data_IF_373003113923
#
_entry.id   IF_373003113923
#
_cell.length_a   1.000
_cell.length_b   1.000
_cell.length_c   1.000
_cell.angle_alpha   90.00
_cell.angle_beta   90.00
_cell.angle_gamma   90.00
#
_symmetry.space_group_name_H-M   'P 1'
#
loop_
_entity.id
_entity.type
_entity.pdbx_description
1 polymer ?
#
# COMPACT_ATOMS: atom_id res chain seq x y z
N UNK A 1 -23.19 -5.33 16.89
CA UNK A 1 -22.21 -6.57 16.92
C UNK A 1 -21.54 -6.46 15.01
N UNK A 2 -20.74 -5.78 15.29
CA UNK A 2 -19.90 -5.89 13.74
C UNK A 2 -19.20 -7.18 12.88
N UNK A 3 -19.16 -6.77 11.79
CA UNK A 3 -18.70 -8.37 10.95
C UNK A 3 -17.50 -7.57 10.58
N UNK A 4 -16.03 -8.25 11.36
CA UNK A 4 -15.18 -7.72 11.60
C UNK A 4 -14.28 -9.08 10.32
N UNK A 5 -13.46 -7.91 9.52
CA UNK A 5 -12.27 -8.61 8.77
C UNK A 5 -11.16 -7.88 8.91
N UNK A 6 -9.97 -9.31 9.40
CA UNK A 6 -8.44 -8.61 9.42
C UNK A 6 -7.85 -9.03 8.06
N UNK A 7 -7.47 -8.16 7.20
CA UNK A 7 -6.68 -8.20 5.95
C UNK A 7 -5.37 -8.24 6.60
N UNK A 8 -4.70 -9.10 6.32
CA UNK A 8 -2.95 -9.81 6.88
C UNK A 8 -2.68 -9.99 5.58
N UNK A 9 -1.18 -10.28 5.84
CA UNK A 9 -0.16 -10.71 5.04
C UNK A 9 1.08 -10.49 4.88
N UNK A 10 2.04 -10.47 3.99
CA UNK A 10 3.17 -10.80 4.08
C UNK A 10 3.54 -8.75 3.40
N UNK A 11 4.87 -8.07 3.93
CA UNK A 11 5.05 -7.06 3.81
C UNK A 11 4.44 -6.63 2.48
N UNK A 12 4.56 -5.55 1.84
CA UNK A 12 4.31 -5.12 0.59
C UNK A 12 3.23 -6.13 -0.34
N UNK A 13 2.32 -6.68 0.64
CA UNK A 13 1.44 -7.39 -0.19
C UNK A 13 0.21 -6.43 -0.87
N UNK A 14 0.10 -5.55 -0.61
CA UNK A 14 -0.68 -4.92 -1.09
C UNK A 14 -2.23 -4.61 -0.24
N UNK A 15 -2.14 -4.76 1.33
CA UNK A 15 -3.04 -4.71 2.65
C UNK A 15 -3.88 -3.71 2.31
N UNK A 16 -3.49 -2.42 2.29
CA UNK A 16 -3.61 -0.85 1.98
C UNK A 16 -4.99 -0.96 0.95
N UNK A 17 -4.21 -1.73 -0.48
CA UNK A 17 -4.97 -1.70 -1.86
C UNK A 17 -6.20 -2.45 -1.38
N UNK A 18 -6.48 -3.30 -1.30
CA UNK A 18 -7.13 -4.48 -0.51
C UNK A 18 -8.29 -4.02 0.54
N UNK A 19 -7.86 -3.22 1.17
CA UNK A 19 -8.64 -3.03 2.25
C UNK A 19 -9.47 -2.03 1.37
N UNK A 20 -9.07 -0.81 0.94
CA UNK A 20 -9.28 0.20 0.29
C UNK A 20 -10.38 -0.29 -0.80
N UNK A 21 -10.15 -1.24 -1.67
CA UNK A 21 -11.05 -1.43 -2.97
C UNK A 21 -12.32 -2.35 -2.19
N UNK A 22 -12.02 -3.19 -1.37
CA UNK A 22 -13.17 -4.10 -0.72
C UNK A 22 -14.05 -2.69 0.36
N UNK A 23 -13.82 -1.56 0.91
CA UNK A 23 -14.41 -1.03 1.49
C UNK A 23 -15.42 -0.59 0.30
N UNK A 24 -14.87 0.34 -0.65
CA UNK A 24 -15.61 0.98 -1.63
C UNK A 24 -16.35 -0.27 -2.28
N UNK A 25 -16.25 -1.22 -2.77
CA UNK A 25 -17.25 -1.85 -2.84
C UNK A 25 -18.23 -2.37 -2.14
N UNK A 26 -18.12 -2.69 -0.78
CA UNK A 26 -19.04 -2.67 0.51
C UNK A 26 -20.07 -1.95 0.46
N UNK A 27 -19.47 -0.82 0.61
CA UNK A 27 -20.35 0.42 0.66
C UNK A 27 -21.00 0.64 -0.76
N UNK A 28 -20.80 0.43 -2.02
CA UNK A 28 -22.12 0.70 -2.86
C UNK A 28 -22.70 -0.53 -2.76
N UNK A 29 -22.27 -1.36 -2.40
CA UNK A 29 -23.76 -2.52 -1.84
C UNK A 29 -24.81 -1.80 -0.58
N UNK A 30 -24.35 -0.83 -0.31
CA UNK A 30 -25.28 0.27 0.66
C UNK A 30 -24.78 -0.38 2.13
N UNK A 31 -23.28 -1.32 2.31
CA UNK A 31 -23.35 -1.35 4.11
C UNK A 31 -22.44 -0.41 4.23
N UNK A 32 -22.82 0.06 5.86
CA UNK A 32 -21.71 0.70 6.90
C UNK A 32 -20.82 0.42 6.66
N UNK A 33 -19.21 0.57 6.40
CA UNK A 33 -17.91 -0.40 5.98
C UNK A 33 -17.46 1.06 6.99
N UNK A 34 -16.67 0.39 8.22
CA UNK A 34 -15.65 1.21 9.22
C UNK A 34 -13.98 0.25 8.41
N UNK A 35 -13.15 1.69 8.77
CA UNK A 35 -11.70 0.92 9.11
C UNK A 35 -10.82 1.01 10.20
N UNK A 36 -10.01 -0.07 10.10
CA UNK A 36 -9.63 -0.11 11.54
C UNK A 36 -7.92 -0.37 11.21
N UNK A 37 -7.39 0.01 12.27
CA UNK A 37 -5.60 -0.29 11.61
C UNK A 37 -4.83 -0.26 13.22
N UNK A 38 -5.09 -1.18 14.40
CA UNK A 38 -5.12 -0.98 15.36
C UNK A 38 -3.47 -0.95 15.65
N UNK A 39 -2.42 -1.46 14.87
CA UNK A 39 -0.99 -1.24 14.93
C UNK A 39 -0.63 -0.51 13.85
N UNK A 40 -0.35 0.63 13.33
CA UNK A 40 0.48 1.47 12.57
C UNK A 40 1.80 1.37 12.92
N UNK A 41 2.63 1.10 11.63
CA UNK A 41 4.20 0.96 11.63
C UNK A 41 4.74 2.46 10.50
N UNK A 42 5.62 3.56 10.86
CA UNK A 42 6.09 4.36 10.10
C UNK A 42 5.56 5.80 10.09
N UNK A 43 6.04 6.76 10.28
CA UNK A 43 5.26 7.93 10.52
C UNK A 43 6.05 8.44 9.30
N UNK A 44 4.85 9.26 8.73
CA UNK A 44 4.91 10.84 8.26
C UNK A 44 4.72 12.17 8.75
N UNK A 45 5.12 12.82 8.67
CA UNK A 45 4.64 14.17 9.47
C UNK A 45 4.06 15.03 8.49
N UNK A 46 2.43 15.46 9.21
CA UNK A 46 1.76 16.17 8.13
C UNK A 46 1.31 17.02 9.33
N UNK A 47 1.62 18.43 8.91
CA UNK A 47 1.14 19.92 9.88
C UNK A 47 1.58 19.51 11.11
N UNK A 48 2.85 18.70 10.95
CA UNK A 48 3.64 18.69 12.48
C UNK A 48 2.91 17.54 13.43
N UNK A 49 2.65 16.78 12.96
CA UNK A 49 1.65 15.65 13.53
C UNK A 49 2.17 14.55 12.98
N UNK A 50 2.72 13.64 13.58
CA UNK A 50 3.12 12.06 13.06
C UNK A 50 1.79 11.26 12.76
N UNK A 51 2.16 10.99 11.53
CA UNK A 51 0.77 10.57 10.75
C UNK A 51 0.75 8.91 10.67
N UNK A 52 0.25 7.46 10.55
CA UNK A 52 0.66 6.77 9.65
C UNK A 52 0.09 6.99 8.11
N UNK A 53 0.71 6.45 7.35
CA UNK A 53 0.42 7.02 5.80
C UNK A 53 -0.32 6.47 5.11
N UNK A 54 -1.01 4.79 5.50
CA UNK A 54 -2.12 4.38 5.17
C UNK A 54 -3.53 4.52 5.39
N UNK A 55 -3.36 5.46 6.88
CA UNK A 55 -4.66 5.72 7.86
C UNK A 55 -4.99 6.95 7.27
N UNK A 56 -3.88 8.12 6.82
CA UNK A 56 -3.58 9.28 6.27
C UNK A 56 -4.23 8.96 4.76
N UNK A 57 -4.07 8.21 4.02
CA UNK A 57 -4.58 7.89 2.84
C UNK A 57 -6.17 7.40 3.14
N UNK A 58 -6.70 6.33 3.66
CA UNK A 58 -7.83 6.07 4.15
C UNK A 58 -8.27 7.07 4.42
N UNK A 59 -8.24 8.56 5.07
CA UNK A 59 -9.06 8.96 5.61
C UNK A 59 -9.41 10.28 4.53
N UNK A 60 -8.62 10.28 3.84
CA UNK A 60 -8.66 11.21 2.62
C UNK A 60 -9.21 11.06 1.41
N UNK A 61 -9.06 9.66 1.19
CA UNK A 61 -9.88 8.98 -0.31
C UNK A 61 -11.66 8.46 0.45
N UNK A 62 -11.57 8.24 2.08
CA UNK A 62 -13.27 7.75 2.07
C UNK A 62 -14.18 8.54 3.17
N UNK A 63 -13.42 9.87 3.66
CA UNK A 63 -14.00 10.92 4.00
C UNK A 63 -14.52 10.20 5.66
N UNK A 64 -13.28 9.37 6.11
CA UNK A 64 -14.00 8.65 7.39
C UNK A 64 -13.28 10.13 8.36
N UNK A 65 -14.07 9.89 9.41
CA UNK A 65 -14.48 11.61 10.24
C UNK A 65 -13.44 10.84 11.48
N UNK A 66 -13.80 9.68 11.66
CA UNK A 66 -12.88 8.90 13.31
C UNK A 66 -11.34 10.11 13.37
N UNK A 67 -11.31 10.17 14.28
CA UNK A 67 -9.92 10.45 15.08
C UNK A 67 -8.59 9.61 14.63
N UNK A 68 -7.68 10.21 14.01
CA UNK A 68 -6.54 9.27 13.90
C UNK A 68 -6.06 8.32 14.97
N UNK A 69 -6.03 8.79 16.35
CA UNK A 69 -5.58 8.06 17.26
C UNK A 69 -6.90 6.81 17.87
N UNK A 70 -7.71 7.31 17.24
CA UNK A 70 -8.64 6.13 17.31
C UNK A 70 -9.21 5.23 16.11
N UNK A 71 -8.65 5.31 14.89
CA UNK A 71 -8.08 4.55 13.36
C UNK A 71 -6.70 3.81 13.70
N UNK A 72 -6.03 4.45 14.55
CA UNK A 72 -4.60 3.74 14.47
C UNK A 72 -3.72 4.29 16.20
N UNK A 73 -4.61 2.80 17.07
CA UNK A 73 -4.07 3.49 18.54
C UNK A 73 -2.81 3.60 19.08
N UNK A 74 -2.31 2.49 18.58
CA UNK A 74 -0.80 2.66 18.35
C UNK A 74 -0.31 2.42 17.26
N UNK A 75 0.84 3.14 17.23
CA UNK A 75 1.99 3.72 16.35
C UNK A 75 3.61 3.13 16.69
N UNK A 76 3.88 2.69 16.06
CA UNK A 76 5.19 1.89 15.97
C UNK A 76 6.23 2.19 15.69
N UNK A 77 7.68 2.54 16.65
CA UNK A 77 9.03 3.18 15.99
C UNK A 77 9.34 2.00 15.54
N UNK A 78 10.69 2.52 14.78
CA UNK A 78 11.79 0.76 14.44
C UNK A 78 12.58 0.52 15.57
N UNK A 79 12.55 1.12 16.91
CA UNK A 79 12.96 0.21 18.19
C UNK A 79 11.78 0.03 19.17
N UNK A 80 10.78 -0.42 18.27
CA UNK A 80 9.25 -0.30 19.49
C UNK A 80 9.25 -1.10 20.46
N UNK A 81 10.23 -2.21 20.61
CA UNK A 81 10.47 -3.38 22.04
C UNK A 81 11.15 -2.39 23.09
N UNK A 82 11.59 -0.89 22.31
CA UNK A 82 12.31 -0.37 23.96
C UNK A 82 10.95 0.92 24.59
N UNK A 83 10.23 0.65 23.51
CA UNK A 83 9.32 1.97 23.75
C UNK A 83 7.73 0.96 24.84
N UNK A 84 7.64 -0.52 24.39
CA UNK A 84 6.51 -1.55 25.09
C UNK A 84 6.73 -1.59 26.57
N UNK A 85 6.51 -0.94 27.43
CA UNK A 85 6.91 -0.88 28.74
C UNK A 85 5.52 -1.98 29.58
N UNK A 86 4.31 -1.36 28.91
CA UNK A 86 3.34 -2.03 28.99
C UNK A 86 2.07 -2.83 28.42
N UNK A 87 2.11 -4.04 28.09
CA UNK A 87 1.82 -4.93 27.03
C UNK A 87 -0.13 -4.66 27.41
N UNK A 88 -0.27 -4.63 28.48
CA UNK A 88 -1.95 -4.45 29.11
C UNK A 88 -2.62 -3.33 28.53
N UNK A 89 -1.90 -1.94 28.95
CA UNK A 89 -2.25 -1.08 28.33
C UNK A 89 -2.45 -0.63 27.10
N UNK A 90 -1.48 -1.23 26.29
CA UNK A 90 -1.77 -1.03 24.60
C UNK A 90 -2.87 -1.99 24.46
N UNK A 91 -2.94 -3.12 25.05
CA UNK A 91 -4.30 -4.13 24.83
C UNK A 91 -5.56 -3.10 24.98
N UNK A 92 -5.66 -2.13 25.77
CA UNK A 92 -6.82 -1.69 26.35
C UNK A 92 -7.09 -0.39 25.33
N UNK A 93 -6.32 0.38 25.11
CA UNK A 93 -6.62 1.48 23.93
C UNK A 93 -6.37 0.84 22.78
N UNK A 94 -6.14 -0.51 22.08
CA UNK A 94 -6.41 -1.67 21.26
C UNK A 94 -7.79 -1.89 21.31
N UNK A 95 -8.81 -2.17 22.48
CA UNK A 95 -10.01 -2.17 22.56
C UNK A 95 -11.15 -1.30 23.07
N UNK A 96 -10.69 -0.09 23.29
CA UNK A 96 -11.91 0.93 23.31
C UNK A 96 -11.45 1.37 21.79
N UNK A 97 -10.27 1.91 21.41
CA UNK A 97 -10.50 1.77 19.97
C UNK A 97 -11.46 1.45 19.31
N UNK A 98 -11.08 -0.10 18.98
CA UNK A 98 -11.89 -0.98 18.35
C UNK A 98 -13.35 -0.85 18.49
N UNK A 99 -13.82 -0.82 19.94
CA UNK A 99 -15.61 -0.75 20.02
C UNK A 99 -15.96 0.95 19.76
N UNK A 100 -15.02 1.64 19.56
CA UNK A 100 -15.48 3.06 18.87
C UNK A 100 -15.75 3.38 17.48
N UNK A 101 -14.38 2.56 16.70
CA UNK A 101 -14.71 2.40 15.59
C UNK A 101 -16.19 1.62 14.84
N UNK A 102 -16.02 0.72 15.59
CA UNK A 102 -16.91 -0.57 15.11
C UNK A 102 -18.06 -0.21 15.71
N UNK A 103 -18.59 0.70 16.82
CA UNK A 103 -20.00 0.63 17.05
C UNK A 103 -21.36 0.99 16.11
N UNK A 104 -21.28 2.03 15.07
CA UNK A 104 -21.90 1.68 14.29
C UNK A 104 -22.27 0.98 12.71
N UNK A 105 -21.14 0.46 12.42
CA UNK A 105 -21.41 -0.63 11.46
C UNK A 105 -21.72 -1.45 11.07
N UNK A 106 -21.52 -2.20 10.06
CA UNK A 106 -22.47 -3.11 9.71
C UNK A 106 -21.23 -4.67 9.31
N UNK A 107 -19.78 -3.84 8.77
CA UNK A 107 -18.79 -4.26 8.17
C UNK A 107 -17.53 -3.82 9.01
N UNK A 108 -16.73 -4.28 9.52
CA UNK A 108 -15.15 -3.52 9.57
C UNK A 108 -14.20 -4.07 9.30
N UNK A 109 -13.65 -3.67 8.31
CA UNK A 109 -11.97 -3.87 7.56
C UNK A 109 -10.80 -3.46 8.42
N UNK A 110 -9.94 -4.61 8.87
CA UNK A 110 -8.91 -4.40 10.13
C UNK A 110 -7.87 -5.06 9.13
N UNK A 111 -7.05 -3.64 9.15
CA UNK A 111 -5.53 -3.67 8.49
C UNK A 111 -4.39 -3.83 9.53
N UNK A 112 -3.83 -5.25 8.57
CA UNK A 112 -2.97 -5.99 9.52
C UNK A 112 -1.39 -4.95 9.81
N UNK A 113 -0.53 -4.97 10.64
CA UNK A 113 0.75 -4.26 10.24
C UNK A 113 1.72 -4.99 9.13
N UNK A 114 2.92 -4.75 8.76
CA UNK A 114 3.40 -5.54 7.80
C UNK A 114 3.30 -7.17 8.17
N UNK A 115 3.75 -7.48 9.14
CA UNK A 115 4.28 -8.88 9.66
C UNK A 115 3.39 -9.04 10.36
N UNK A 116 2.37 -10.37 10.82
CA UNK A 116 1.30 -10.70 11.59
C UNK A 116 1.60 -11.22 12.90
N UNK A 117 3.03 -11.59 13.02
CA UNK A 117 3.48 -11.81 14.16
C UNK A 117 4.02 -10.49 14.91
N UNK A 118 3.90 -9.67 14.59
CA UNK A 118 4.35 -7.86 15.31
C UNK A 118 3.51 -8.13 16.46
N UNK A 119 4.02 -7.84 17.42
CA UNK A 119 3.85 -7.69 18.95
C UNK A 119 2.85 -8.82 20.00
N UNK A 120 3.65 -10.13 18.93
CA UNK A 120 3.61 -11.48 19.93
C UNK A 120 3.59 -11.30 21.22
N UNK A 121 4.83 -10.80 21.34
CA UNK A 121 4.91 -10.75 22.97
C UNK A 121 4.20 -10.17 23.81
N UNK A 122 3.57 -9.37 23.51
CA UNK A 122 2.41 -8.48 23.74
C UNK A 122 1.10 -9.28 24.14
N UNK A 123 0.67 -10.53 22.90
CA UNK A 123 0.01 -11.04 22.99
C UNK A 123 -1.53 -9.54 21.69
N UNK A 124 -0.63 -9.25 21.28
CA UNK A 124 -1.26 -7.99 20.25
C UNK A 124 -1.01 -8.46 18.70
N UNK A 125 -0.62 -9.67 18.31
CA UNK A 125 -0.32 -10.15 17.15
C UNK A 125 -1.60 -9.74 16.26
N UNK A 126 -1.69 -10.18 14.86
CA UNK A 126 -2.83 -10.17 14.28
C UNK A 126 -3.64 -11.48 14.25
N UNK A 127 -3.33 -12.96 14.81
CA UNK A 127 -4.53 -14.28 15.27
C UNK A 127 -4.87 -13.63 16.65
N UNK A 128 -4.48 -12.97 17.36
CA UNK A 128 -4.72 -12.72 19.05
C UNK A 128 -5.40 -11.47 19.06
N UNK A 129 -5.13 -10.62 18.18
CA UNK A 129 -6.19 -9.40 18.29
C UNK A 129 -7.73 -10.08 17.26
N UNK A 130 -7.37 -11.07 16.16
CA UNK A 130 -8.23 -11.58 15.76
C UNK A 130 -9.44 -12.41 16.16
N UNK A 131 -8.90 -12.68 17.33
CA UNK A 131 -9.71 -13.41 18.38
C UNK A 131 -10.76 -13.03 18.92
N UNK A 132 -10.00 -11.59 19.65
CA UNK A 132 -10.62 -10.92 20.32
C UNK A 132 -11.70 -9.61 19.89
N UNK A 133 -11.71 -9.28 18.25
CA UNK A 133 -12.35 -8.62 17.68
C UNK A 133 -13.28 -9.58 16.87
N UNK A 134 -13.16 -11.10 16.98
CA UNK A 134 -13.61 -12.26 16.44
C UNK A 134 -13.96 -12.20 15.11
N UNK A 135 -12.99 -11.85 14.51
CA UNK A 135 -12.58 -11.43 13.21
C UNK A 135 -12.21 -12.25 12.36
N UNK A 136 -12.47 -12.68 10.83
CA UNK A 136 -12.03 -13.83 9.99
C UNK A 136 -10.86 -13.18 9.44
N UNK A 137 -9.78 -13.91 8.90
CA UNK A 137 -8.52 -13.38 8.29
C UNK A 137 -8.80 -13.36 7.00
N UNK A 138 -8.54 -12.57 6.16
CA UNK A 138 -7.90 -12.54 4.47
C UNK A 138 -6.26 -12.61 4.99
N UNK A 139 -5.80 -13.95 4.10
CA UNK A 139 -4.18 -13.22 3.85
C UNK A 139 -3.71 -12.91 2.38
N UNK A 140 -3.28 -12.15 2.33
CA UNK A 140 -2.83 -11.83 1.25
C UNK A 140 -1.17 -11.60 1.21
N UNK A 141 -0.74 -12.18 0.12
CA UNK A 141 1.04 -12.56 0.15
C UNK A 141 0.88 -11.67 -1.51
N UNK A 142 2.39 -11.42 -1.69
CA UNK A 142 3.13 -11.22 -2.94
C UNK A 142 3.69 -12.18 -3.30
N UNK A 143 4.18 -12.40 -4.59
CA UNK A 143 5.25 -13.45 -4.98
C UNK A 143 4.36 -14.51 -6.18
N UNK A 144 5.48 -15.14 -6.92
CA UNK A 144 4.88 -16.32 -7.74
C UNK A 144 5.79 -17.49 -7.85
N UNK A 145 6.73 -17.90 -6.51
CA UNK A 145 7.39 -18.67 -6.47
C UNK A 145 6.55 -19.75 -5.34
N UNK A 146 7.05 -20.74 -5.80
CA UNK A 146 6.31 -21.82 -4.76
C UNK A 146 6.26 -21.59 -2.80
N UNK A 147 7.23 -20.84 -2.61
CA UNK A 147 7.65 -20.60 -1.32
C UNK A 147 6.06 -19.99 -0.85
N UNK A 148 5.37 -19.19 -2.00
CA UNK A 148 4.28 -18.27 -1.46
C UNK A 148 3.19 -19.30 -1.07
N UNK A 149 2.97 -20.64 -1.55
CA UNK A 149 1.78 -21.70 -1.09
C UNK A 149 2.31 -22.25 0.26
N UNK A 150 3.94 -22.45 0.44
CA UNK A 150 4.27 -22.93 1.81
C UNK A 150 3.85 -21.83 2.84
N UNK A 151 4.30 -20.73 2.83
CA UNK A 151 3.87 -19.42 3.71
C UNK A 151 2.76 -19.66 3.79
N UNK A 152 1.39 -19.50 2.92
CA UNK A 152 0.22 -19.69 3.55
C UNK A 152 -0.11 -20.54 3.70
N UNK A 153 -0.27 -21.68 3.91
CA UNK A 153 -0.06 -22.67 4.74
C UNK A 153 0.34 -22.75 6.13
N UNK A 154 2.02 -22.16 6.32
CA UNK A 154 2.07 -22.24 7.54
C UNK A 154 1.81 -20.89 8.25
N UNK A 155 1.21 -19.85 8.11
CA UNK A 155 0.38 -18.64 8.34
C UNK A 155 -0.94 -19.53 8.64
N UNK A 156 -1.50 -20.82 8.19
CA UNK A 156 -2.95 -20.98 8.10
C UNK A 156 -2.76 -22.21 9.66
N UNK A 157 -2.07 -22.57 9.96
CA UNK A 157 -1.26 -23.27 11.00
C UNK A 157 -1.12 -22.25 12.42
N UNK A 158 -0.22 -20.95 12.11
CA UNK A 158 -0.65 -19.99 13.12
C UNK A 158 -1.54 -19.52 13.58
N UNK A 159 -2.82 -19.70 12.91
CA UNK A 159 -4.00 -18.60 12.87
C UNK A 159 -4.63 -20.11 13.39
N UNK A 160 -4.74 -21.24 12.89
CA UNK A 160 -5.76 -21.68 13.58
C UNK A 160 -5.48 -22.33 15.16
N UNK A 161 -4.07 -22.62 15.27
CA UNK A 161 -3.32 -22.72 16.70
C UNK A 161 -3.93 -21.68 17.54
N UNK A 162 -4.43 -20.22 17.34
CA UNK A 162 -4.51 -19.06 18.09
C UNK A 162 -6.13 -18.93 17.57
N UNK A 163 -7.08 -20.77 17.57
CA UNK A 163 -8.46 -20.36 17.14
C UNK A 163 -9.31 -19.68 16.29
N UNK A 164 -8.05 -18.99 15.31
CA UNK A 164 -9.06 -18.06 14.07
C UNK A 164 -8.90 -18.76 13.18
N UNK A 165 -10.28 -18.14 12.43
CA UNK A 165 -10.31 -18.78 10.94
C UNK A 165 -10.04 -17.99 9.72
N UNK A 166 -9.16 -18.64 8.97
CA UNK A 166 -8.65 -17.61 7.62
C UNK A 166 -10.05 -17.79 6.91
N UNK A 167 -10.56 -16.94 6.26
CA UNK A 167 -11.42 -17.11 5.35
C UNK A 167 -10.50 -17.39 3.99
N UNK A 168 -9.96 -16.85 3.60
CA UNK A 168 -9.10 -17.39 2.30
C UNK A 168 -7.74 -16.19 1.81
N UNK A 169 -7.08 -16.80 1.10
CA UNK A 169 -5.92 -16.19 0.51
C UNK A 169 -6.04 -15.49 -0.56
N UNK A 170 -5.04 -14.44 -0.81
CA UNK A 170 -5.26 -13.36 -2.24
C UNK A 170 -3.99 -13.83 -2.62
N UNK A 171 -3.60 -14.00 -3.51
CA UNK A 171 -2.47 -14.38 -3.95
C UNK A 171 -2.12 -12.64 -5.30
N UNK A 172 -1.63 -11.42 -4.80
CA UNK A 172 -1.81 -10.41 -5.24
C UNK A 172 -0.13 -10.24 -6.03
N UNK A 173 -0.36 -9.42 -6.71
CA UNK A 173 0.69 -8.80 -7.51
C UNK A 173 1.30 -10.15 -8.46
N UNK A 174 1.01 -10.54 -9.43
CA UNK A 174 0.76 -11.73 -9.81
C UNK A 174 1.10 -11.29 -11.70
N UNK A 175 2.43 -11.48 -11.87
CA UNK A 175 2.82 -11.00 -13.86
C UNK A 175 1.72 -11.48 -14.14
N UNK A 176 1.32 -11.45 -15.82
CA UNK A 176 0.38 -11.88 -16.62
C UNK A 176 0.76 -13.04 -16.88
N UNK A 177 2.47 -13.52 -17.11
CA UNK A 177 3.07 -14.37 -17.58
C UNK A 177 2.74 -15.88 -16.56
N UNK A 178 2.70 -15.33 -15.00
CA UNK A 178 2.32 -16.44 -13.93
C UNK A 178 0.58 -16.49 -13.83
N UNK A 179 -0.34 -16.27 -14.43
CA UNK A 179 -1.40 -15.81 -14.21
C UNK A 179 -1.94 -17.25 -13.89
N UNK A 180 -2.24 -17.85 -15.30
CA UNK A 180 -2.15 -19.42 -15.64
C UNK A 180 -1.58 -20.54 -14.72
N UNK A 181 -0.23 -20.55 -14.12
CA UNK A 181 0.12 -21.45 -13.36
C UNK A 181 -0.39 -21.11 -11.97
N UNK A 182 -0.65 -19.35 -11.39
CA UNK A 182 -1.14 -19.52 -9.87
C UNK A 182 -2.53 -20.11 -9.95
N UNK A 183 -3.26 -20.18 -10.71
CA UNK A 183 -4.77 -20.52 -11.20
C UNK A 183 -4.75 -22.29 -11.32
N UNK A 184 -3.80 -22.55 -11.89
CA UNK A 184 -3.89 -24.13 -12.37
C UNK A 184 -2.98 -25.23 -11.73
N UNK A 185 -1.75 -24.74 -10.62
CA UNK A 185 -1.28 -25.55 -10.12
C UNK A 185 -1.22 -25.11 -8.54
N UNK A 186 -0.93 -24.05 -8.11
CA UNK A 186 -0.35 -22.97 -6.80
C UNK A 186 -2.22 -23.28 -6.16
N UNK A 187 -2.98 -22.72 -6.83
CA UNK A 187 -4.46 -22.89 -5.96
C UNK A 187 -5.05 -23.83 -5.72
N UNK A 188 -4.64 -24.54 -6.30
CA UNK A 188 -5.35 -25.95 -6.52
C UNK A 188 -4.91 -26.65 -5.12
N UNK A 189 -3.57 -26.63 -5.19
CA UNK A 189 -2.46 -26.94 -3.85
C UNK A 189 -3.07 -26.46 -2.63
N UNK A 190 -3.52 -25.32 -2.50
CA UNK A 190 -4.00 -24.72 -1.09
C UNK A 190 -5.17 -24.96 -1.15
N UNK A 191 -6.21 -24.95 -2.04
CA UNK A 191 -7.30 -25.99 -1.25
C UNK A 191 -7.17 -27.23 -0.62
N UNK A 192 -6.40 -28.29 -1.67
CA UNK A 192 -6.52 -29.40 -1.19
C UNK A 192 -5.69 -29.10 0.75
N UNK A 193 -4.71 -28.52 1.03
CA UNK A 193 -4.09 -27.89 1.90
C UNK A 193 -5.19 -26.98 2.86
N UNK A 194 -6.35 -27.29 2.36
CA UNK A 194 -7.60 -26.43 3.11
C UNK A 194 -7.54 -24.86 3.32
N UNK A 195 -7.25 -24.47 2.45
CA UNK A 195 -7.21 -22.79 2.01
C UNK A 195 -7.94 -22.38 0.83
N UNK A 196 -8.40 -21.81 0.97
CA UNK A 196 -10.10 -21.04 0.03
C UNK A 196 -8.64 -20.04 -0.84
N UNK A 197 -9.10 -19.58 -1.78
CA UNK A 197 -7.79 -18.71 -2.63
C UNK A 197 -9.21 -17.98 -3.19
N UNK A 198 -9.16 -16.22 -2.13
CA UNK A 198 -10.27 -15.23 -3.09
C UNK A 198 -10.05 -14.75 -3.96
N UNK A 199 -8.64 -15.03 -4.79
CA UNK A 199 -8.26 -14.12 -5.63
C UNK A 199 -7.10 -14.16 -6.06
N UNK A 200 -6.86 -14.27 -7.31
CA UNK A 200 -5.35 -13.64 -8.01
C UNK A 200 -5.41 -13.12 -8.92
N UNK A 201 -4.64 -11.88 -8.51
CA UNK A 201 -4.84 -10.56 -9.28
C UNK A 201 -3.25 -9.83 -9.40
N UNK A 202 -3.67 -9.97 -10.88
CA UNK A 202 -2.91 -9.65 -11.75
C UNK A 202 -1.36 -8.09 -11.21
N UNK A 203 -0.51 -8.18 -11.43
CA UNK A 203 0.47 -7.39 -11.52
C UNK A 203 0.32 -6.34 -12.33
N UNK A 204 -0.72 -4.65 -11.68
CA UNK A 204 -0.89 -3.95 -12.63
C UNK A 204 0.20 -2.64 -12.48
N UNK A 205 1.13 -2.41 -13.24
CA UNK A 205 2.23 -1.59 -13.16
C UNK A 205 1.53 -0.21 -12.72
N UNK A 206 0.51 0.27 -13.20
CA UNK A 206 -0.20 1.57 -13.03
C UNK A 206 -0.14 1.95 -11.23
N UNK A 207 -0.44 0.95 -11.06
CA UNK A 207 -0.42 1.15 -9.28
C UNK A 207 0.77 1.31 -8.70
N UNK A 208 1.76 0.51 -9.06
CA UNK A 208 2.83 0.60 -8.63
C UNK A 208 4.13 2.04 -8.72
N UNK A 209 3.56 2.33 -9.99
CA UNK A 209 4.23 3.87 -11.03
C UNK A 209 3.98 4.82 -9.77
N UNK A 210 4.79 6.24 -9.72
CA UNK A 210 4.47 7.25 -8.90
C UNK A 210 4.09 8.13 -10.44
N UNK A 211 3.30 9.24 -9.58
CA UNK A 211 2.88 10.03 -10.98
C UNK A 211 4.17 11.06 -10.90
N UNK A 212 5.03 12.22 -11.41
CA UNK A 212 5.70 13.40 -10.78
C UNK A 212 5.85 14.47 -10.01
N UNK A 213 3.86 14.33 -9.58
CA UNK A 213 3.09 15.06 -8.61
C UNK A 213 3.39 14.33 -7.23
N UNK A 214 3.71 13.27 -7.40
CA UNK A 214 3.45 12.25 -6.04
C UNK A 214 5.16 12.55 -5.84
N UNK A 215 6.11 12.54 -6.64
CA UNK A 215 7.57 12.46 -6.35
C UNK A 215 7.72 13.75 -6.15
N UNK A 216 7.45 15.10 -6.55
CA UNK A 216 7.49 16.36 -6.39
C UNK A 216 6.96 16.35 -4.57
N UNK A 217 5.46 16.16 -4.38
CA UNK A 217 5.56 15.93 -2.60
C UNK A 217 5.87 15.43 -1.93
N UNK A 218 6.74 14.17 -2.13
CA UNK A 218 7.59 13.49 -1.55
C UNK A 218 9.35 13.77 -0.93
N UNK A 219 9.99 14.10 -2.30
CA UNK A 219 11.23 15.00 -2.08
C UNK A 219 10.94 16.79 -1.61
N UNK A 220 9.97 16.99 -1.45
CA UNK A 220 9.41 18.36 -0.98
C UNK A 220 10.31 19.11 -2.10
N UNK A 221 9.87 18.28 -3.29
CA UNK A 221 10.88 19.76 -5.03
C UNK A 221 10.16 20.71 -5.05
N UNK A 222 10.75 21.57 -5.63
CA UNK A 222 10.37 22.97 -6.05
C UNK A 222 10.27 22.80 -7.77
N UNK A 223 9.20 22.74 -8.18
CA UNK A 223 9.13 22.77 -10.05
C UNK A 223 9.53 23.90 -10.63
N UNK A 224 10.89 23.60 -11.55
CA UNK A 224 11.38 24.27 -12.38
C UNK A 224 11.04 24.93 -13.56
N UNK A 225 10.26 23.23 -14.01
CA UNK A 225 9.68 23.36 -15.90
C UNK A 225 8.53 22.59 -15.78
N UNK A 226 7.77 22.47 -16.52
CA UNK A 226 6.72 21.28 -16.83
C UNK A 226 5.83 21.77 -16.01
N UNK A 227 5.13 22.04 -15.14
CA UNK A 227 3.58 22.62 -14.21
C UNK A 227 2.40 21.57 -14.97
N UNK A 228 2.28 21.61 -16.28
CA UNK A 228 1.17 21.20 -16.92
C UNK A 228 1.27 19.38 -16.97
N UNK A 229 2.38 18.81 -16.78
CA UNK A 229 2.73 17.66 -16.90
C UNK A 229 3.39 16.36 -15.55
N UNK A 230 2.39 17.06 -14.51
CA UNK A 230 2.64 16.40 -12.82
C UNK A 230 2.23 14.82 -12.95
N UNK A 231 0.78 14.79 -13.59
CA UNK A 231 0.51 13.23 -14.02
C UNK A 231 1.29 12.59 -14.65
N UNK A 232 2.15 12.85 -15.21
CA UNK A 232 2.92 11.50 -16.07
C UNK A 232 3.15 10.41 -15.06
N UNK A 233 3.36 9.54 -15.32
CA UNK A 233 3.46 8.29 -14.50
C UNK A 233 5.35 7.85 -14.71
N UNK A 234 5.86 7.78 -13.68
CA UNK A 234 7.49 7.53 -13.88
C UNK A 234 7.33 5.81 -13.12
N UNK A 235 8.17 5.02 -14.38
CA UNK A 235 8.68 3.96 -14.67
C UNK A 235 9.83 3.73 -13.84
N UNK A 236 10.37 3.84 -12.70
CA UNK A 236 12.37 3.41 -12.50
C UNK A 236 12.64 5.19 -12.56
N UNK A 237 14.06 4.78 -11.98
CA UNK A 237 14.83 5.98 -12.02
C UNK A 237 16.27 5.15 -12.57
N UNK A 238 16.77 6.98 -13.29
CA UNK A 238 18.40 6.24 -13.39
C UNK A 238 18.99 6.96 -13.35
N UNK A 239 20.28 7.22 -12.62
CA UNK A 239 20.93 8.11 -11.61
C UNK A 239 22.39 8.34 -13.03
N UNK A 240 22.29 9.83 -13.25
CA UNK A 240 23.29 10.30 -14.27
C UNK A 240 24.68 10.31 -13.46
N UNK A 241 25.28 9.20 -13.27
CA UNK A 241 26.71 9.13 -12.49
C UNK A 241 27.71 8.87 -13.45
N UNK A 242 27.85 9.22 -14.97
CA UNK A 242 28.52 8.73 -16.56
C UNK A 242 28.67 9.87 -17.09
N UNK A 243 28.88 9.90 -18.63
CA UNK A 243 29.30 10.72 -19.69
C UNK A 243 27.85 10.77 -20.52
N UNK A 244 27.45 11.78 -20.99
CA UNK A 244 26.60 12.04 -21.66
C UNK A 244 26.39 10.75 -22.61
N UNK A 245 27.31 10.55 -23.50
CA UNK A 245 27.07 9.28 -24.54
C UNK A 245 27.14 8.19 -23.71
N UNK A 246 27.23 7.86 -22.73
CA UNK A 246 27.03 6.46 -21.68
C UNK A 246 25.77 5.88 -21.23
N UNK A 247 25.11 7.56 -21.15
CA UNK A 247 24.08 7.95 -20.50
C UNK A 247 22.88 7.57 -21.41
N UNK A 248 23.14 8.09 -22.81
CA UNK A 248 22.07 7.72 -23.64
C UNK A 248 21.98 6.44 -24.23
N UNK A 249 22.73 5.55 -23.64
CA UNK A 249 22.27 3.88 -24.07
C UNK A 249 21.30 3.45 -23.34
N UNK A 250 21.81 3.81 -21.73
CA UNK A 250 20.64 3.42 -20.86
C UNK A 250 19.26 4.41 -20.67
N UNK A 251 19.45 5.55 -21.02
CA UNK A 251 17.94 6.60 -21.13
C UNK A 251 17.34 6.18 -22.04
N UNK A 252 17.63 5.30 -23.32
CA UNK A 252 17.00 5.11 -24.52
C UNK A 252 16.15 3.46 -24.19
N UNK A 253 16.74 2.64 -22.85
CA UNK A 253 16.47 1.30 -22.65
C UNK A 253 15.38 2.05 -21.33
N UNK A 254 15.02 2.92 -20.72
CA UNK A 254 14.85 3.51 -19.66
C UNK A 254 13.24 4.71 -20.26
N UNK A 255 12.42 3.81 -20.81
CA UNK A 255 11.41 4.52 -21.33
C UNK A 255 10.41 4.80 -20.00
N UNK A 256 10.22 6.07 -20.01
CA UNK A 256 9.73 6.41 -18.80
C UNK A 256 9.84 6.82 -17.46
N UNK A 257 11.26 6.72 -17.13
CA UNK A 257 11.88 6.53 -16.13
C UNK A 257 12.03 8.40 -15.27
N UNK A 258 12.50 8.79 -14.35
CA UNK A 258 12.86 9.84 -13.54
C UNK A 258 14.73 10.00 -13.86
N UNK A 259 15.19 10.63 -14.40
CA UNK A 259 16.43 10.86 -14.49
C UNK A 259 16.74 11.76 -13.12
N UNK A 260 17.90 11.35 -12.71
CA UNK A 260 18.71 12.12 -11.12
C UNK A 260 19.75 12.20 -11.65
N UNK A 261 19.97 13.63 -12.08
CA UNK A 261 21.24 13.93 -11.89
C UNK A 261 21.96 15.75 -10.72
N UNK A 262 22.90 16.06 -10.74
CA UNK A 262 23.29 16.92 -10.75
C UNK A 262 23.14 18.84 -11.50
N UNK A 263 22.73 19.58 -10.85
CA UNK A 263 22.01 20.82 -11.72
C UNK A 263 23.02 21.20 -12.23
N UNK A 264 23.94 21.23 -12.19
CA UNK A 264 25.82 21.48 -12.81
C UNK A 264 25.70 20.65 -14.03
N UNK A 265 25.40 19.49 -14.15
CA UNK A 265 25.48 19.11 -15.74
C UNK A 265 24.44 19.29 -16.68
N UNK A 266 24.76 20.14 -16.66
CA UNK A 266 24.14 20.68 -18.70
C UNK A 266 23.86 20.00 -19.61
N UNK A 267 25.34 19.19 -19.76
CA UNK A 267 25.74 18.25 -20.90
C UNK A 267 24.57 17.28 -20.83
N UNK A 268 24.82 16.51 -19.55
CA UNK A 268 24.09 15.42 -19.56
C UNK A 268 22.14 15.59 -19.46
N UNK A 269 22.11 16.63 -18.52
CA UNK A 269 20.60 16.92 -18.51
C UNK A 269 19.79 17.26 -20.38
N UNK A 270 20.86 18.05 -21.05
CA UNK A 270 20.28 18.02 -22.20
C UNK A 270 20.04 16.82 -23.28
N UNK A 271 20.92 16.01 -22.84
CA UNK A 271 21.11 14.51 -23.00
C UNK A 271 19.34 13.31 -23.30
N UNK A 272 19.38 13.87 -21.50
CA UNK A 272 18.30 13.04 -21.45
C UNK A 272 17.00 13.88 -21.92
N UNK A 273 17.09 14.91 -22.41
CA UNK A 273 15.93 15.80 -22.79
C UNK A 273 15.60 15.33 -24.11
N UNK A 274 16.74 14.41 -24.79
CA UNK A 274 16.64 14.01 -26.09
C UNK A 274 15.94 12.69 -26.25
N UNK A 275 15.93 11.87 -25.00
CA UNK A 275 15.38 11.11 -24.66
C UNK A 275 13.95 10.89 -24.18
N UNK A 276 13.48 12.19 -23.94
CA UNK A 276 11.66 11.98 -23.43
C UNK A 276 11.86 11.45 -22.14
N UNK A 277 12.40 11.40 -20.75
CA UNK A 277 12.33 10.96 -19.76
C UNK A 277 10.84 11.79 -19.25
N UNK A 278 10.59 10.82 -18.39
CA UNK A 278 8.81 11.25 -17.21
C UNK A 278 9.20 12.42 -16.38
N UNK A 279 10.41 12.73 -16.24
CA UNK A 279 10.86 13.60 -15.14
C UNK A 279 12.66 13.90 -14.90
N UNK A 280 13.18 15.44 -15.06
CA UNK A 280 14.01 15.00 -14.60
C UNK A 280 14.14 15.61 -12.78
N UNK A 281 15.33 15.23 -12.19
CA UNK A 281 15.16 15.66 -10.64
C UNK A 281 16.74 15.94 -10.51
N UNK A 282 16.78 16.85 -10.53
CA UNK A 282 18.18 18.11 -9.70
C UNK A 282 18.79 17.92 -8.59
N UNK A 283 19.68 17.39 -8.29
CA UNK A 283 19.97 17.44 -6.49
C UNK A 283 20.79 18.42 -6.29
N UNK A 284 21.32 18.50 -5.06
CA UNK A 284 22.10 19.50 -4.49
C UNK A 284 21.52 20.66 -4.48
N UNK A 285 20.52 21.24 -4.37
CA UNK A 285 19.61 22.44 -5.12
C UNK A 285 20.57 23.18 -5.29
N UNK A 286 21.01 22.52 -6.96
CA UNK A 286 21.81 23.12 -7.84
C UNK A 286 20.89 23.72 -8.92
N UNK A 287 20.58 25.16 -9.33
CA UNK A 287 19.67 25.48 -10.29
C UNK A 287 20.29 25.30 -11.57
N UNK A 288 19.94 24.57 -13.28
CA UNK A 288 20.36 24.43 -13.96
C UNK A 288 19.87 25.87 -14.97
N UNK A 289 20.86 25.56 -16.11
CA UNK A 289 21.48 26.97 -16.88
C UNK A 289 19.91 26.80 -17.40
N UNK A 290 19.60 27.95 -17.95
CA UNK A 290 18.43 28.76 -19.15
C UNK A 290 18.20 28.13 -19.97
N UNK A 291 19.04 27.27 -20.48
CA UNK A 291 19.00 26.57 -21.68
C UNK A 291 18.44 25.47 -21.32
N UNK A 292 18.81 24.84 -20.78
CA UNK A 292 18.03 23.47 -19.83
C UNK A 292 16.28 24.12 -19.90
N UNK A 293 16.20 24.66 -19.05
CA UNK A 293 15.00 25.22 -18.64
C UNK A 293 13.77 25.12 -19.91
N UNK A 294 14.62 26.04 -20.76
CA UNK A 294 14.02 26.41 -21.83
C UNK A 294 13.57 25.02 -22.76
N UNK A 295 14.96 24.63 -23.05
CA UNK A 295 14.51 23.16 -23.61
C UNK A 295 13.31 22.08 -23.10
N UNK A 296 13.19 22.52 -21.82
CA UNK A 296 12.19 21.62 -20.91
C UNK A 296 11.10 21.43 -21.16
N UNK A 297 10.66 23.29 -21.05
CA UNK A 297 9.60 23.98 -21.42
C UNK A 297 8.82 23.41 -22.74
N UNK A 298 9.82 23.59 -24.20
CA UNK A 298 9.53 23.03 -25.48
C UNK A 298 9.40 21.34 -25.46
N UNK A 299 10.11 20.73 -24.65
CA UNK A 299 9.59 19.12 -24.55
C UNK A 299 8.25 19.01 -23.63
N UNK A 300 8.21 19.74 -23.04
CA UNK A 300 7.11 19.30 -21.81
C UNK A 300 7.37 18.49 -20.99
N UNK A 301 8.39 18.21 -20.26
CA UNK A 301 9.36 17.28 -19.76
C UNK A 301 9.36 17.90 -18.51
N UNK A 302 8.97 17.80 -17.01
CA UNK A 302 8.84 18.67 -15.81
C UNK A 302 10.73 18.15 -15.08
N UNK A 303 10.63 19.32 -14.73
CA UNK A 303 12.33 19.64 -13.97
C UNK A 303 11.93 19.60 -12.49
N UNK A 304 12.15 18.31 -11.46
CA UNK A 304 11.95 18.96 -10.08
C UNK A 304 13.50 19.52 -9.44
N UNK A 305 13.68 19.94 -8.23
CA UNK A 305 14.57 20.55 -7.76
C UNK A 305 14.95 20.54 -6.14
N UNK A 306 15.51 19.27 -5.74
CA UNK A 306 15.33 18.95 -4.63
C UNK A 306 16.85 19.34 -3.72
N UNK A 307 16.82 19.67 -2.32
CA UNK A 307 18.14 19.97 -1.79
C UNK A 307 18.59 18.96 -1.07
N UNK A 308 18.31 17.70 -1.37
CA UNK A 308 18.80 16.45 -1.05
C UNK A 308 20.19 16.24 -1.87
N UNK A 309 21.19 15.35 -1.79
CA UNK A 309 22.24 14.77 -2.65
C UNK A 309 21.39 13.76 -3.17
N UNK A 310 22.40 13.18 -3.89
CA UNK A 310 21.93 12.05 -5.19
C UNK A 310 21.39 10.73 -4.37
N UNK A 311 22.36 10.30 -3.38
CA UNK A 311 22.11 9.04 -2.62
C UNK A 311 21.09 9.67 -1.61
N UNK A 312 21.06 10.70 -1.00
CA UNK A 312 19.33 10.81 -0.15
C UNK A 312 18.67 11.20 -1.18
N UNK A 313 18.17 11.53 -2.25
CA UNK A 313 17.21 11.39 -3.05
C UNK A 313 16.76 10.16 -3.37
N UNK A 314 17.84 9.20 -4.16
CA UNK A 314 17.56 7.76 -4.07
C UNK A 314 17.01 6.61 -2.96
N UNK A 315 17.28 7.53 -1.80
CA UNK A 315 16.74 6.78 -0.87
C UNK A 315 15.51 6.56 -0.11
N UNK A 316 15.32 8.32 -0.43
CA UNK A 316 13.90 8.39 -0.27
C UNK A 316 12.70 8.12 -1.30
N UNK A 317 13.63 7.87 -2.77
CA UNK A 317 12.36 7.08 -3.86
C UNK A 317 12.32 5.78 -3.63
N UNK A 318 13.45 4.58 -2.66
CA UNK A 318 13.17 3.45 -3.20
C UNK A 318 12.28 2.78 -1.92
N UNK A 319 11.92 3.83 -1.27
CA UNK A 319 11.24 3.45 0.31
C UNK A 319 9.56 4.05 -0.93
N UNK A 320 9.56 4.39 -1.93
CA UNK A 320 7.85 4.87 -2.21
C UNK A 320 7.18 3.77 -3.01
N UNK A 321 8.09 2.83 -3.21
CA UNK A 321 7.93 1.95 -4.36
C UNK A 321 6.42 0.94 -3.75
N UNK A 322 5.56 1.12 -4.52
CA UNK A 322 3.95 0.39 -4.36
C UNK A 322 3.05 1.21 -3.31
N UNK A 323 3.51 2.24 -2.68
CA UNK A 323 2.63 3.09 -2.02
C UNK A 323 1.82 4.46 -2.88
N UNK A 324 0.02 4.21 -1.95
CA UNK A 324 -0.44 5.18 -2.54
C UNK A 324 -0.89 6.41 -1.77
N UNK A 325 -0.44 7.70 -2.18
CA UNK A 325 -0.75 8.59 -1.75
C UNK A 325 -1.51 9.90 -2.46
N UNK A 326 -2.50 10.34 -1.09
CA UNK A 326 -3.85 10.77 -1.71
C UNK A 326 -3.40 12.01 -2.34
N UNK A 327 -3.35 12.21 -3.52
CA UNK A 327 -3.66 13.26 -4.70
C UNK A 327 -4.75 13.35 -5.92
N UNK A 328 -4.67 14.24 -6.26
CA UNK A 328 -5.28 14.07 -7.59
C UNK A 328 -5.51 13.15 -8.42
N UNK A 329 -4.26 12.86 -8.37
CA UNK A 329 -3.51 11.68 -9.67
C UNK A 329 -4.12 10.49 -8.88
N UNK A 330 -4.32 10.30 -8.02
CA UNK A 330 -4.44 8.98 -7.14
C UNK A 330 -5.92 8.46 -7.95
N UNK A 331 -7.00 9.29 -8.46
CA UNK A 331 -8.53 8.96 -8.39
C UNK A 331 -8.29 7.91 -9.58
N UNK A 332 -7.46 7.76 -10.31
CA UNK A 332 -7.46 6.58 -11.53
C UNK A 332 -6.43 5.44 -11.05
N UNK A 333 -5.67 5.27 -9.86
CA UNK A 333 -4.99 4.20 -9.00
C UNK A 333 -6.45 3.53 -8.40
N UNK A 334 -7.24 4.56 -7.87
CA UNK A 334 -8.39 4.23 -7.02
C UNK A 334 -9.45 3.52 -7.49
N UNK A 335 -9.53 4.08 -8.88
CA UNK A 335 -10.86 3.70 -9.38
C UNK A 335 -10.59 2.36 -10.31
N UNK A 336 -8.72 2.11 -10.64
CA UNK A 336 -8.03 0.64 -10.78
C UNK A 336 -8.36 -0.37 -9.68
N UNK A 337 -8.05 -0.16 -8.63
CA UNK A 337 -7.83 -0.91 -7.44
C UNK A 337 -9.35 -1.19 -7.23
N UNK A 338 -10.64 -0.57 -7.61
CA UNK A 338 -11.74 -1.18 -7.31
C UNK A 338 -12.37 -2.11 -8.56
N UNK A 339 -11.77 -1.57 -9.80
CA UNK A 339 -11.80 -2.54 -11.13
C UNK A 339 -11.45 -4.19 -10.45
N UNK A 340 -9.99 -3.97 -10.09
CA UNK A 340 -9.92 -5.64 -9.68
C UNK A 340 -10.06 -5.93 -8.68
N UNK A 341 -10.91 -5.29 -8.01
CA UNK A 341 -11.36 -6.35 -6.66
C UNK A 341 -12.81 -6.91 -7.62
N UNK A 342 -13.32 -6.37 -8.05
CA UNK A 342 -14.48 -6.71 -9.29
C UNK A 342 -14.23 -7.61 -9.64
N UNK A 343 -13.04 -7.62 -10.37
CA UNK A 343 -12.72 -8.66 -11.59
C UNK A 343 -11.84 -10.19 -10.87
N UNK A 344 -10.98 -9.83 -9.93
CA UNK A 344 -10.21 -10.83 -9.74
C UNK A 344 -10.45 -11.22 -7.90
N UNK A 345 -11.06 -10.51 -7.32
CA UNK A 345 -11.36 -10.77 -5.83
C UNK A 345 -12.90 -11.47 -5.88
N UNK A 346 -13.09 -12.85 -5.46
CA UNK A 346 -14.35 -13.56 -4.55
C UNK A 346 -14.68 -12.69 -3.47
N UNK A 347 -15.09 -11.12 -3.71
CA UNK A 347 -15.93 -10.21 -2.65
C UNK A 347 -17.37 -11.35 -2.50
N UNK A 348 -17.66 -11.69 -2.89
CA UNK A 348 -19.03 -12.45 -2.72
C UNK A 348 -18.72 -13.56 -1.80
N UNK A 349 -17.61 -13.92 -1.66
CA UNK A 349 -17.34 -15.27 -0.45
C UNK A 349 -17.15 -14.77 0.71
N UNK A 350 -16.75 -13.53 0.19
CA UNK A 350 -16.46 -12.66 1.79
C UNK A 350 -17.67 -12.65 2.20
N UNK A 351 -18.67 -11.80 1.91
CA UNK A 351 -20.02 -11.54 2.26
C UNK A 351 -20.90 -12.82 2.82
N UNK A 352 -20.84 -13.48 2.16
CA UNK A 352 -21.41 -15.02 2.75
C UNK A 352 -21.10 -15.14 4.06
N UNK A 353 -19.87 -14.96 4.40
CA UNK A 353 -18.98 -15.20 5.55
C UNK A 353 -20.30 -14.13 6.68
N UNK A 354 -20.34 -12.56 5.77
CA UNK A 354 -21.37 -11.93 6.82
C UNK A 354 -22.88 -12.42 7.21
N UNK A 355 -23.68 -12.94 6.14
CA UNK A 355 -24.73 -13.32 6.42
C UNK A 355 -24.91 -14.61 6.98
N UNK A 356 -23.52 -15.55 7.18
CA UNK A 356 -23.56 -16.80 8.12
C UNK A 356 -23.40 -16.20 9.75
N UNK A 357 -22.47 -15.01 9.61
CA UNK A 357 -22.12 -14.83 10.96
C UNK A 357 -23.70 -13.69 11.57
N UNK A 358 -24.35 -13.24 10.39
CA UNK A 358 -25.57 -12.39 10.72
C UNK A 358 -26.63 -13.35 11.25
N UNK A 359 -26.52 -14.54 10.97
CA UNK A 359 -27.49 -15.80 11.25
C UNK A 359 -27.37 -16.33 12.52
N UNK A 360 -26.11 -16.29 13.03
CA UNK A 360 -25.53 -16.58 14.07
C UNK A 360 -25.55 -15.65 15.31
N UNK A 361 -25.50 -14.31 14.84
CA UNK A 361 -25.34 -13.75 15.59
C UNK A 361 -27.07 -13.12 16.77
N UNK A 362 -27.69 -13.90 15.56
CA UNK A 362 -29.48 -13.57 16.23
C UNK A 362 -29.82 -14.73 17.23
N UNK A 363 -28.73 -15.74 17.36
CA UNK A 363 -29.15 -17.09 18.17
C UNK A 363 -28.44 -17.02 19.65
N UNK A 364 -29.14 -16.37 20.56
CA UNK A 364 -30.35 -17.53 21.13
C UNK A 364 -31.70 -17.19 20.50
N UNK A 365 -32.91 -18.19 20.26
CA UNK A 365 -33.76 -17.71 20.26
C UNK A 365 -34.08 -17.24 21.91
N UNK A 366 -35.20 -15.75 21.73
CA UNK A 366 -35.63 -15.33 22.95
C UNK A 366 -36.37 -16.35 23.77
N UNK A 367 -36.09 -17.02 24.76
CA UNK A 367 -36.48 -17.70 25.54
C UNK A 367 -37.56 -16.81 26.76
#
# INVERSE_FOLDING_TARGET
MVYSIYVTGTRFSGKTALCLGLMQKFRELGFRVGYFKPIGVGLKEVEGEPIDPDVYLMREILGLREPQEVITPITLGRRYLDEVENCGELEHRVMEAYEEVSGDKDILLIEAPPDPELLICCGLDVPSLAERFKARIIFSVRGVEDEVAERIILYKEFFRFRGVELLGAILNFVPLQQLERMRGVVSPILRRCGVDVLGVVPDKRELTMNTVEELRDILEAEVLAGKDRMDRLVDGYLVGAMTPESALTWLRRSVGCAFITGGDRTDLILTALETMPSVIILTGNIYPSISVLTAAEEKGIPILLVPYDTYTTVMKLEHLDGRITPSPTSKRKIQLIHEMIDEYVDWRSILEGYADWKRRAKWPPEG
#
